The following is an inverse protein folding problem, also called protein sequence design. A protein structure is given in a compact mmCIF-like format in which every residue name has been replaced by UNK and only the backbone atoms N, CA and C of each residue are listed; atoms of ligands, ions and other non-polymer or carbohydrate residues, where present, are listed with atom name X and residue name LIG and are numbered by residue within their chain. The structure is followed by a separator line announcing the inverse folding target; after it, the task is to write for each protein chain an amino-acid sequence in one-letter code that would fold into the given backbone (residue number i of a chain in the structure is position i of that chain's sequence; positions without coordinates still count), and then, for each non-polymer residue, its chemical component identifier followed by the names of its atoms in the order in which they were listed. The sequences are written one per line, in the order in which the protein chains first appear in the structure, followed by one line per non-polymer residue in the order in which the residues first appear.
data_IF_428362735289
#
_entry.id   IF_428362735289
#
_cell.length_a   1.000
_cell.length_b   1.000
_cell.length_c   1.000
_cell.angle_alpha   90.00
_cell.angle_beta   90.00
_cell.angle_gamma   90.00
#
_symmetry.space_group_name_H-M   'P 1'
#
loop_
_entity.id
_entity.type
_entity.pdbx_description
1 polymer ?
#
# COMPACT_ATOMS: atom_id res chain seq x y z
N UNK A 1 17.73 1.10 7.76
CA UNK A 1 16.73 0.28 7.25
C UNK A 1 18.08 -1.25 6.19
N UNK A 2 17.91 -1.97 6.22
CA UNK A 2 18.74 -3.12 5.76
C UNK A 2 17.88 -3.08 4.03
N UNK A 3 19.04 -3.72 2.97
CA UNK A 3 18.64 -3.58 1.91
C UNK A 3 17.08 -4.68 1.65
N UNK A 4 16.44 -4.65 0.90
CA UNK A 4 14.89 -5.96 0.73
C UNK A 4 13.95 -5.57 -0.82
N UNK A 5 13.70 -6.23 -0.70
CA UNK A 5 12.42 -6.82 -1.52
C UNK A 5 11.19 -6.01 -1.37
N UNK A 6 10.88 -4.83 -2.35
CA UNK A 6 9.11 -4.66 -2.13
C UNK A 6 7.98 -5.55 -2.60
N UNK A 7 7.42 -5.97 -1.95
CA UNK A 7 6.32 -6.73 -2.83
C UNK A 7 4.85 -5.65 -3.43
N UNK A 8 4.66 -5.61 -4.68
CA UNK A 8 3.22 -4.66 -5.02
C UNK A 8 2.28 -5.87 -4.92
N UNK A 9 1.04 -5.53 -4.86
CA UNK A 9 -0.14 -5.93 -4.86
C UNK A 9 -0.95 -5.10 -5.88
N UNK A 10 -1.78 -5.13 -7.06
CA UNK A 10 -2.45 -4.38 -7.63
C UNK A 10 -4.21 -4.54 -7.53
N UNK A 11 -4.58 -3.43 -7.37
CA UNK A 11 -5.91 -3.11 -6.45
C UNK A 11 -6.89 -2.07 -7.55
N UNK A 12 -7.91 -2.11 -7.81
CA UNK A 12 -9.01 -0.96 -8.19
C UNK A 12 -8.65 0.02 -7.30
N UNK A 13 -8.84 0.09 -5.82
CA UNK A 13 -8.98 1.56 -5.46
C UNK A 13 -8.20 1.48 -3.87
N UNK A 14 -7.10 2.06 -4.45
CA UNK A 14 -5.63 2.36 -3.13
C UNK A 14 -6.58 3.07 -2.31
N UNK A 15 -7.07 4.00 -2.57
CA UNK A 15 -7.54 4.73 -1.25
C UNK A 15 -8.71 3.76 -0.22
N UNK A 16 -9.38 3.40 -0.75
CA UNK A 16 -10.36 2.41 -0.20
C UNK A 16 -9.99 1.12 0.64
N UNK A 17 -8.98 0.56 0.03
CA UNK A 17 -8.27 -0.09 0.35
C UNK A 17 -7.31 -0.03 1.56
N UNK A 18 -6.82 1.05 1.65
CA UNK A 18 -5.78 1.38 2.33
C UNK A 18 -7.03 2.04 4.08
N UNK A 19 -7.60 2.54 3.68
CA UNK A 19 -8.87 2.78 4.56
C UNK A 19 -9.33 1.18 5.30
N UNK A 20 -9.73 0.25 4.20
CA UNK A 20 -9.60 -0.77 4.96
C UNK A 20 -8.59 -1.57 5.34
N UNK A 21 -7.35 -1.47 5.46
CA UNK A 21 -6.62 -1.74 6.03
C UNK A 21 -6.33 -1.47 7.44
N UNK A 22 -6.54 -0.15 7.60
CA UNK A 22 -6.80 0.54 9.11
C UNK A 22 -7.74 -0.05 9.66
N UNK A 23 -9.14 -0.57 9.18
CA UNK A 23 -10.14 -1.38 9.60
C UNK A 23 -9.78 -2.40 10.39
N UNK A 24 -9.19 -2.96 9.51
CA UNK A 24 -8.47 -4.90 10.26
C UNK A 24 -7.80 -4.73 10.68
N UNK A 25 -6.95 -3.59 11.52
CA UNK A 25 -6.04 -3.76 12.50
C UNK A 25 -4.70 -3.45 11.89
N UNK A 26 -4.77 -3.48 10.36
CA UNK A 26 -3.53 -3.11 9.99
C UNK A 26 -3.04 -1.53 10.04
N UNK A 27 -1.68 -1.20 9.35
CA UNK A 27 -1.12 0.35 9.83
C UNK A 27 -1.10 0.65 7.94
N UNK A 28 -1.60 2.14 7.93
CA UNK A 28 -0.95 2.61 6.60
C UNK A 28 0.42 3.56 6.93
N UNK A 29 1.77 2.99 6.34
CA UNK A 29 2.86 3.65 6.51
C UNK A 29 3.56 4.79 5.70
N UNK A 30 2.86 4.75 4.68
CA UNK A 30 2.54 5.75 3.68
C UNK A 30 1.24 5.95 3.12
N UNK A 31 0.85 7.05 3.23
CA UNK A 31 -0.43 7.49 2.68
C UNK A 31 -0.57 6.71 1.26
N UNK A 32 -1.52 6.72 0.42
CA UNK A 32 -1.95 7.22 -0.98
C UNK A 32 -1.03 7.77 -1.87
N UNK A 33 -0.23 8.10 -2.44
CA UNK A 33 0.51 9.10 -3.56
C UNK A 33 0.14 8.47 -5.28
N UNK A 34 -0.02 9.56 -5.82
CA UNK A 34 -0.21 9.20 -7.33
C UNK A 34 0.94 9.91 -7.82
N UNK A 35 1.97 8.75 -9.07
CA UNK A 35 3.05 9.14 -9.30
C UNK A 35 2.77 9.32 -10.84
N UNK A 36 3.05 10.67 -11.85
CA UNK A 36 2.73 11.02 -12.46
C UNK A 36 3.23 9.80 -13.70
N UNK A 37 2.61 9.32 -14.55
CA UNK A 37 2.63 8.44 -15.57
C UNK A 37 2.70 7.06 -15.32
N UNK A 38 2.62 6.67 -14.01
CA UNK A 38 2.84 4.77 -13.17
C UNK A 38 1.32 5.15 -13.10
N UNK A 39 0.99 5.56 -12.04
CA UNK A 39 -0.68 5.58 -11.06
C UNK A 39 -0.26 5.77 -9.54
N UNK A 40 -1.06 5.32 -8.53
CA UNK A 40 -1.34 5.46 -7.44
C UNK A 40 -0.99 4.26 -6.77
N UNK A 41 -0.02 4.74 -5.51
CA UNK A 41 -0.22 3.64 -4.23
C UNK A 41 0.14 3.81 -3.15
N UNK A 42 -0.05 3.12 -2.03
CA UNK A 42 0.08 3.27 -0.59
C UNK A 42 1.10 1.86 -0.10
N UNK A 43 1.95 2.58 0.71
CA UNK A 43 2.45 1.52 1.60
C UNK A 43 1.77 0.99 2.78
N UNK A 44 1.46 -0.36 3.08
CA UNK A 44 0.44 -1.04 4.71
C UNK A 44 1.28 -2.15 4.95
N UNK A 45 1.12 -2.30 6.14
CA UNK A 45 1.53 -3.13 7.08
C UNK A 45 0.27 -4.04 7.48
N UNK A 46 0.26 -5.09 7.80
CA UNK A 46 -0.80 -5.96 7.98
C UNK A 46 -0.41 -6.47 9.46
N UNK A 47 -1.43 -7.07 10.50
CA UNK A 47 -1.85 -7.02 11.92
C UNK A 47 -0.26 -7.57 12.37
N UNK A 48 0.34 -8.90 11.33
CA UNK A 48 1.39 -9.71 11.47
C UNK A 48 2.82 -8.71 11.22
N UNK A 49 2.78 -7.63 11.17
CA UNK A 49 4.25 -6.87 10.43
C UNK A 49 4.62 -6.70 9.21
N UNK A 50 3.88 -8.11 8.56
CA UNK A 50 4.42 -7.79 6.98
C UNK A 50 4.14 -6.76 6.01
N UNK A 51 5.19 -5.91 5.56
CA UNK A 51 4.82 -4.73 4.87
C UNK A 51 4.93 -4.88 3.54
N UNK A 52 3.56 -4.07 2.72
CA UNK A 52 3.68 -4.19 0.96
C UNK A 52 3.00 -3.14 0.46
N UNK A 53 3.46 -3.14 -0.63
CA UNK A 53 2.51 -1.98 -1.18
C UNK A 53 1.09 -2.17 -1.91
N UNK A 54 0.12 -1.62 -2.21
CA UNK A 54 -1.01 -1.64 -3.11
C UNK A 54 -0.61 -0.66 -4.30
N UNK A 55 -1.21 -1.00 -5.03
CA UNK A 55 -1.32 0.10 -6.50
C UNK A 55 -1.73 -0.17 -7.71
N UNK A 56 -2.72 0.91 -7.77
CA UNK A 56 -3.49 1.09 -9.04
C UNK A 56 -2.25 1.83 -10.56
N UNK A 57 -2.48 0.94 -11.19
CA UNK A 57 -1.95 1.40 -12.90
C UNK A 57 -2.75 2.07 -13.62
N UNK A 58 -1.86 3.43 -13.72
CA UNK A 58 -3.21 4.16 -14.71
C UNK A 58 -2.79 3.97 -15.74
#
# INVERSE_FOLDING_TARGET
MQPTWGTFITVDDVAGTAAKVTELGGKVLMPAMTVPDIGTFALIQDPQGAMFAIVHYG
#
